data_IF_337477053279
#
_entry.id   IF_337477053279
#
_cell.length_a   1.000
_cell.length_b   1.000
_cell.length_c   1.000
_cell.angle_alpha   90.00
_cell.angle_beta   90.00
_cell.angle_gamma   90.00
#
_symmetry.space_group_name_H-M   'P 1'
#
loop_
_entity.id
_entity.type
_entity.pdbx_description
1 polymer ?
#
# COMPACT_ATOMS: atom_id res chain seq x y z
N UNK A 1 -5.13 4.06 51.59
CA UNK A 1 -5.11 3.64 50.15
C UNK A 1 -6.02 3.77 48.93
N UNK A 2 -7.17 3.93 49.33
CA UNK A 2 -8.13 4.33 48.56
C UNK A 2 -8.10 5.52 47.76
N UNK A 3 -7.74 6.78 48.37
CA UNK A 3 -7.54 7.80 47.37
C UNK A 3 -6.71 8.34 46.46
N UNK A 4 -5.50 7.31 46.31
CA UNK A 4 -4.59 7.46 45.41
C UNK A 4 -5.14 6.09 44.94
N UNK A 5 -5.69 4.85 44.84
CA UNK A 5 -6.50 4.53 43.46
C UNK A 5 -7.46 5.32 42.45
N UNK A 6 -8.01 6.31 43.81
CA UNK A 6 -9.30 7.41 43.11
C UNK A 6 -8.67 7.89 41.88
N UNK A 7 -7.51 8.43 42.63
CA UNK A 7 -6.96 9.80 41.70
C UNK A 7 -6.18 9.13 40.41
N UNK A 8 -5.22 8.24 40.82
CA UNK A 8 -4.78 7.36 39.01
C UNK A 8 -6.35 6.67 37.93
N UNK A 9 -7.23 6.56 39.08
CA UNK A 9 -8.77 6.05 37.95
C UNK A 9 -9.14 7.51 37.25
N UNK A 10 -9.09 8.54 37.83
CA UNK A 10 -9.18 9.74 37.13
C UNK A 10 -8.63 10.07 36.22
N UNK A 11 -7.41 9.73 36.03
CA UNK A 11 -6.55 9.62 34.67
C UNK A 11 -5.98 8.97 33.89
N UNK A 12 -7.07 8.03 33.77
CA UNK A 12 -7.13 7.01 32.49
C UNK A 12 -7.58 7.50 31.61
N UNK A 13 -8.68 8.59 31.79
CA UNK A 13 -9.37 8.44 29.87
C UNK A 13 -8.86 9.51 29.50
N UNK A 14 -7.60 9.95 29.23
CA UNK A 14 -6.45 10.75 28.69
C UNK A 14 -5.93 10.09 27.51
N UNK A 15 -6.03 8.53 27.41
CA UNK A 15 -5.70 8.00 26.05
C UNK A 15 -6.46 7.76 24.83
N UNK A 16 -7.46 8.13 25.02
CA UNK A 16 -8.35 7.74 24.18
C UNK A 16 -8.34 8.93 22.93
N UNK A 17 -7.64 9.03 22.13
CA UNK A 17 -7.79 10.16 20.81
C UNK A 17 -8.14 9.33 19.94
N UNK A 18 -9.05 8.50 19.64
CA UNK A 18 -9.97 7.74 18.44
C UNK A 18 -9.83 8.83 17.14
N UNK A 19 -8.91 8.84 16.10
CA UNK A 19 -8.69 9.71 15.16
C UNK A 19 -10.46 9.55 14.42
N UNK A 20 -11.03 10.91 14.05
CA UNK A 20 -11.81 11.12 13.44
C UNK A 20 -12.39 11.03 11.59
N UNK A 21 -12.26 9.65 10.95
CA UNK A 21 -12.04 10.18 9.94
C UNK A 21 -13.37 10.10 9.23
N UNK A 22 -13.19 11.42 8.17
CA UNK A 22 -14.65 11.79 7.44
C UNK A 22 -14.69 11.44 6.05
N UNK A 23 -15.47 11.08 5.41
CA UNK A 23 -16.31 11.03 4.36
C UNK A 23 -16.17 12.49 3.63
N UNK A 24 -16.09 12.06 2.46
CA UNK A 24 -15.73 13.51 1.40
C UNK A 24 -14.47 14.17 1.76
N UNK A 25 -13.92 14.05 2.90
CA UNK A 25 -12.16 14.73 3.29
C UNK A 25 -11.42 13.53 3.45
N UNK A 26 -11.58 12.51 4.01
CA UNK A 26 -10.14 11.66 4.11
C UNK A 26 -10.34 10.39 3.06
N UNK A 27 -11.57 9.97 2.99
CA UNK A 27 -11.83 8.88 2.11
C UNK A 27 -13.40 9.11 1.27
N UNK A 28 -12.94 8.08 0.33
CA UNK A 28 -15.17 8.71 -0.73
C UNK A 28 -15.16 6.98 -0.21
N UNK A 29 -17.24 7.33 -0.59
CA UNK A 29 -17.24 5.82 -0.42
C UNK A 29 -17.79 5.85 -1.89
N UNK A 30 -17.45 4.53 -2.56
CA UNK A 30 -17.69 4.12 -3.56
C UNK A 30 -18.86 3.51 -4.49
N UNK A 31 -20.02 4.06 -4.97
CA UNK A 31 -21.11 3.49 -4.97
C UNK A 31 -21.33 2.25 -5.38
N UNK A 32 -20.50 1.96 -6.48
CA UNK A 32 -20.37 0.67 -6.69
C UNK A 32 -19.36 -0.40 -5.88
N UNK A 33 -19.58 -1.11 -5.34
CA UNK A 33 -19.12 -2.46 -3.93
C UNK A 33 -18.41 -3.07 -5.36
N UNK A 34 -17.11 -3.61 -5.43
CA UNK A 34 -16.60 -4.93 -5.65
C UNK A 34 -16.98 -5.95 -4.65
N UNK A 35 -17.89 -7.02 -5.13
CA UNK A 35 -17.76 -8.16 -3.99
C UNK A 35 -16.84 -8.69 -4.15
N UNK A 36 -16.21 -8.25 -2.86
CA UNK A 36 -15.19 -9.05 -1.87
C UNK A 36 -16.02 -9.88 -1.60
N UNK A 37 -15.45 -11.42 -1.55
CA UNK A 37 -15.65 -12.87 -1.23
C UNK A 37 -14.45 -13.33 -0.62
N UNK A 38 -14.22 -12.72 0.53
CA UNK A 38 -13.29 -12.86 1.45
C UNK A 38 -13.78 -12.16 2.59
N UNK A 39 -13.06 -13.44 4.00
CA UNK A 39 -13.45 -13.36 5.27
C UNK A 39 -12.27 -12.16 5.76
N UNK A 40 -11.09 -11.62 5.52
CA UNK A 40 -10.67 -10.50 5.30
C UNK A 40 -10.76 -9.54 4.80
N UNK A 41 -10.61 -7.87 5.40
CA UNK A 41 -10.84 -7.14 4.81
C UNK A 41 -9.77 -6.69 2.98
N UNK A 42 -10.04 -6.11 1.90
CA UNK A 42 -9.35 -6.24 0.93
C UNK A 42 -8.86 -4.55 0.78
N UNK A 43 -7.15 -4.80 0.96
CA UNK A 43 -6.80 -3.42 0.78
C UNK A 43 -6.15 -3.86 -0.74
N UNK A 44 -6.69 -2.75 -1.55
CA UNK A 44 -6.35 -2.77 -3.16
C UNK A 44 -5.23 -1.11 -3.05
N UNK A 45 -3.96 -1.32 -3.45
CA UNK A 45 -3.25 -0.46 -3.79
C UNK A 45 -2.87 0.06 -5.37
N UNK A 46 -3.58 1.08 -5.86
CA UNK A 46 -3.58 1.06 -7.04
C UNK A 46 -1.81 2.03 -7.65
N UNK A 47 -0.95 1.98 -8.02
CA UNK A 47 0.54 1.65 -7.96
C UNK A 47 1.05 2.07 -9.53
N UNK A 48 2.47 2.80 -9.59
CA UNK A 48 3.35 2.44 -10.90
C UNK A 48 5.20 2.31 -10.09
N UNK A 49 5.39 1.67 -10.71
CA UNK A 49 7.68 2.04 -10.67
C UNK A 49 7.75 3.32 -10.98
N UNK A 50 6.86 3.93 -12.13
CA UNK A 50 7.15 5.53 -12.65
C UNK A 50 6.72 6.48 -11.70
N UNK A 51 5.75 5.97 -10.52
CA UNK A 51 5.10 6.69 -9.68
C UNK A 51 5.93 7.12 -8.41
N UNK A 52 7.05 8.65 -8.41
CA UNK A 52 7.38 9.19 -7.50
C UNK A 52 6.67 9.02 -5.63
N UNK A 53 5.53 9.15 -5.94
CA UNK A 53 4.68 8.89 -4.39
C UNK A 53 4.47 7.54 -3.99
N UNK A 54 4.39 6.61 -4.82
CA UNK A 54 4.49 5.18 -5.10
C UNK A 54 5.89 4.93 -3.94
N UNK A 55 6.59 4.94 -5.06
CA UNK A 55 8.20 4.59 -4.47
C UNK A 55 8.12 5.27 -3.04
N UNK A 56 7.96 6.55 -2.43
CA UNK A 56 8.19 7.23 -1.13
C UNK A 56 6.79 5.99 0.13
N UNK A 57 5.94 5.61 -0.40
CA UNK A 57 5.08 5.06 0.67
C UNK A 57 5.83 3.54 0.48
N UNK A 58 6.82 2.95 -0.25
CA UNK A 58 6.35 1.54 0.08
C UNK A 58 7.36 1.04 1.40
N UNK A 59 8.04 1.85 1.60
CA UNK A 59 9.05 1.86 3.08
C UNK A 59 7.90 1.26 4.34
N UNK A 60 6.58 2.34 4.24
CA UNK A 60 6.05 2.71 5.42
C UNK A 60 4.62 1.78 5.03
N UNK A 61 4.36 1.61 4.12
CA UNK A 61 3.32 0.20 3.28
C UNK A 61 3.68 -1.52 3.61
N UNK A 62 5.02 -1.49 3.40
CA UNK A 62 5.76 -2.93 4.04
C UNK A 62 5.88 -2.86 5.11
N UNK A 63 6.12 -1.96 6.58
CA UNK A 63 6.27 -2.22 7.58
C UNK A 63 4.57 -2.15 8.27
N UNK A 64 3.65 -1.43 7.41
CA UNK A 64 2.21 -1.64 7.79
C UNK A 64 1.50 -3.24 7.45
N UNK A 65 2.10 -3.62 6.58
CA UNK A 65 1.68 -5.09 5.89
C UNK A 65 2.09 -6.31 7.13
N UNK A 66 3.14 -6.17 7.13
CA UNK A 66 3.87 -7.53 8.29
C UNK A 66 3.26 -7.41 9.33
N UNK A 67 2.18 -5.83 9.56
CA UNK A 67 1.57 -6.04 11.15
C UNK A 67 -0.23 -6.32 10.62
N UNK A 68 -0.24 -6.94 9.82
CA UNK A 68 -1.86 -6.47 9.55
C UNK A 68 -2.08 -8.03 8.50
N UNK A 69 -1.04 -9.24 7.97
CA UNK A 69 -1.06 -10.25 7.76
C UNK A 69 -2.17 -10.73 7.73
N UNK A 70 -2.77 -11.27 8.67
CA UNK A 70 -3.85 -12.06 9.14
C UNK A 70 -4.75 -11.25 8.94
N UNK A 71 -5.37 -10.47 8.73
CA UNK A 71 -6.82 -9.31 8.96
C UNK A 71 -6.60 -8.62 7.72
N UNK A 72 -5.91 -8.65 6.71
CA UNK A 72 -6.30 -7.83 5.53
C UNK A 72 -5.76 -9.26 4.63
N UNK A 73 -6.62 -9.27 2.96
CA UNK A 73 -5.76 -9.51 2.08
C UNK A 73 -5.35 -7.98 1.15
N UNK A 74 -3.83 -7.83 1.33
CA UNK A 74 -3.47 -7.12 0.38
C UNK A 74 -3.40 -7.52 -1.57
N UNK A 75 -3.49 -6.51 -1.98
CA UNK A 75 -3.48 -6.58 -3.71
C UNK A 75 -2.79 -5.30 -4.20
N UNK A 76 -1.99 -5.45 -5.36
CA UNK A 76 -1.96 -3.97 -5.93
C UNK A 76 -1.54 -4.81 -7.32
N UNK A 77 -2.21 -3.28 -7.55
CA UNK A 77 -2.62 -3.46 -9.46
C UNK A 77 -2.08 -2.38 -9.67
N UNK A 78 -1.22 -2.67 -10.89
CA UNK A 78 -0.56 -1.50 -11.85
C UNK A 78 -1.28 -0.82 -12.35
N UNK A 79 -0.80 0.86 -12.41
CA UNK A 79 -2.19 1.68 -13.31
C UNK A 79 -1.27 2.01 -14.53
N UNK A 80 -1.61 1.99 -15.93
CA UNK A 80 -1.00 2.70 -16.93
C UNK A 80 -1.99 4.49 -17.38
N UNK A 81 -0.96 4.79 -16.53
CA UNK A 81 -1.71 6.53 -17.06
C UNK A 81 -0.93 7.33 -18.16
N UNK A 82 0.24 6.60 -18.95
CA UNK A 82 1.37 6.45 -19.87
C UNK A 82 1.51 5.69 -20.60
N UNK A 83 1.95 5.98 -21.87
CA UNK A 83 2.12 4.55 -22.77
C UNK A 83 3.48 3.81 -22.21
N UNK A 84 4.38 4.62 -21.38
CA UNK A 84 6.19 4.04 -20.64
C UNK A 84 5.06 2.78 -19.81
N UNK A 85 4.01 3.26 -19.10
CA UNK A 85 3.46 2.59 -17.87
C UNK A 85 3.20 1.57 -18.49
N UNK A 86 2.38 0.56 -19.76
CA UNK A 86 2.92 -0.40 -20.40
C UNK A 86 3.65 -1.63 -19.67
N UNK A 87 4.62 -1.15 -19.66
CA UNK A 87 6.18 -2.21 -19.89
C UNK A 87 6.17 -2.56 -17.99
N UNK A 88 5.62 -1.03 -17.20
CA UNK A 88 6.04 -1.52 -15.80
C UNK A 88 5.15 -2.56 -15.26
N UNK A 89 3.91 -1.72 -15.72
CA UNK A 89 2.92 -3.09 -15.45
C UNK A 89 3.11 -4.80 -15.93
N UNK A 90 3.29 -4.85 -17.15
CA UNK A 90 3.82 -5.87 -17.30
C UNK A 90 5.04 -6.82 -16.85
N UNK A 91 5.91 -6.02 -16.17
CA UNK A 91 7.05 -6.48 -15.88
C UNK A 91 6.36 -6.94 -14.16
N UNK A 92 5.40 -6.37 -13.28
CA UNK A 92 5.28 -6.32 -12.59
C UNK A 92 4.18 -8.05 -12.34
N UNK A 93 3.41 -7.86 -13.68
CA UNK A 93 2.62 -9.26 -13.84
C UNK A 93 3.54 -10.47 -13.86
N UNK A 94 4.63 -9.77 -14.35
CA UNK A 94 5.45 -11.18 -15.01
C UNK A 94 6.51 -11.74 -13.37
N UNK A 95 6.43 -10.85 -12.56
CA UNK A 95 7.11 -10.87 -11.53
C UNK A 95 6.00 -11.44 -10.65
N UNK A 96 5.00 -11.25 -10.76
CA UNK A 96 3.61 -12.17 -9.86
C UNK A 96 3.85 -13.64 -10.62
N UNK A 97 3.35 -14.02 -11.64
CA UNK A 97 3.71 -15.31 -12.48
C UNK A 97 4.48 -15.93 -11.72
N UNK A 98 5.77 -15.53 -11.76
CA UNK A 98 6.96 -15.90 -11.90
C UNK A 98 7.24 -15.72 -9.85
N UNK A 99 6.24 -15.37 -9.37
CA UNK A 99 6.33 -15.78 -7.52
C UNK A 99 7.30 -15.08 -6.87
N UNK A 100 7.93 -13.87 -7.64
CA UNK A 100 8.93 -12.70 -7.29
C UNK A 100 8.73 -11.23 -7.46
N UNK A 101 7.62 -11.16 -6.96
CA UNK A 101 7.09 -9.92 -7.04
C UNK A 101 7.39 -9.25 -6.00
N UNK A 102 7.80 -9.24 -4.67
CA UNK A 102 8.23 -8.56 -3.53
C UNK A 102 9.78 -8.05 -3.76
N UNK A 103 10.96 -9.31 -4.38
CA UNK A 103 12.18 -8.86 -4.84
C UNK A 103 12.29 -7.92 -5.96
N UNK A 104 11.47 -8.01 -7.41
CA UNK A 104 11.19 -7.46 -7.81
C UNK A 104 10.65 -5.88 -8.13
N UNK A 105 9.96 -5.87 -6.85
CA UNK A 105 9.12 -4.96 -6.49
C UNK A 105 10.50 -3.61 -5.88
N UNK A 106 11.26 -3.94 -5.37
CA UNK A 106 12.39 -2.90 -4.89
C UNK A 106 13.17 -2.99 -5.93
N UNK A 107 13.52 -3.66 -6.88
CA UNK A 107 14.70 -3.60 -7.71
C UNK A 107 13.78 -2.60 -8.51
N UNK A 108 12.77 -2.65 -9.39
CA UNK A 108 12.06 -2.54 -10.57
C UNK A 108 11.80 -0.59 -10.04
N UNK A 109 11.22 -0.23 -8.72
CA UNK A 109 11.14 0.89 -8.02
C UNK A 109 13.01 1.54 -8.14
N UNK A 110 13.54 1.50 -7.38
CA UNK A 110 15.25 1.61 -7.89
C UNK A 110 15.42 1.79 -8.63
N UNK A 111 15.28 1.08 -9.93
CA UNK A 111 15.66 0.86 -11.12
C UNK A 111 15.27 2.67 -11.64
N UNK A 112 14.21 2.74 -11.68
CA UNK A 112 13.65 3.61 -12.09
C UNK A 112 12.94 4.87 -11.28
N UNK A 113 13.01 5.22 -10.16
CA UNK A 113 13.12 6.15 -8.94
C UNK A 113 14.47 6.66 -8.87
N UNK A 114 15.28 5.74 -8.75
CA UNK A 114 16.47 6.07 -8.20
C UNK A 114 17.80 6.69 -9.34
N UNK A 115 18.00 5.05 -10.39
CA UNK A 115 19.34 4.90 -10.81
C UNK A 115 18.60 6.11 -11.79
N UNK A 116 17.40 6.39 -12.75
CA UNK A 116 16.91 6.77 -13.69
C UNK A 116 16.61 6.24 -15.00
N UNK A 117 16.99 4.52 -15.11
CA UNK A 117 17.07 3.63 -16.16
C UNK A 117 15.83 3.64 -16.74
N UNK A 118 15.35 4.24 -18.16
CA UNK A 118 14.30 4.18 -19.02
C UNK A 118 14.03 3.04 -19.40
N UNK A 119 13.05 2.39 -18.62
CA UNK A 119 13.21 0.74 -18.44
C UNK A 119 11.49 0.95 -19.67
N UNK A 120 11.16 1.53 -20.66
CA UNK A 120 10.35 1.70 -21.40
C UNK A 120 9.91 0.91 -22.56
N UNK A 121 10.46 0.01 -22.71
CA UNK A 121 10.62 -1.42 -23.82
C UNK A 121 10.87 -2.56 -23.36
N UNK A 122 10.19 -3.35 -24.02
CA UNK A 122 10.57 -5.15 -23.77
C UNK A 122 12.27 -5.09 -24.04
N UNK A 123 13.06 -4.55 -24.83
CA UNK A 123 13.93 -4.65 -24.47
C UNK A 123 15.07 -4.22 -23.54
N UNK A 124 14.53 -3.13 -23.40
CA UNK A 124 15.07 -2.17 -21.78
C UNK A 124 15.08 -3.44 -20.36
N UNK A 125 14.03 -4.27 -20.65
CA UNK A 125 13.54 -4.89 -19.12
C UNK A 125 14.22 -6.07 -19.13
N UNK A 126 14.53 -6.75 -20.31
CA UNK A 126 15.59 -7.98 -20.52
C UNK A 126 17.42 -7.65 -20.27
#
# INVERSE_FOLDING_TARGET
>A
MLKKLMMLLCWLPMLVMAEDFKAGKDFDILTDKPKVIRTQAVVEEFFSYGCPWCYRLEPVLKGWLEQHTHTITFIQTPVIFNQKWTYYAKAFYVAQALKRADEFNDKLFKAIQVNHEDLASDKAMI
#
